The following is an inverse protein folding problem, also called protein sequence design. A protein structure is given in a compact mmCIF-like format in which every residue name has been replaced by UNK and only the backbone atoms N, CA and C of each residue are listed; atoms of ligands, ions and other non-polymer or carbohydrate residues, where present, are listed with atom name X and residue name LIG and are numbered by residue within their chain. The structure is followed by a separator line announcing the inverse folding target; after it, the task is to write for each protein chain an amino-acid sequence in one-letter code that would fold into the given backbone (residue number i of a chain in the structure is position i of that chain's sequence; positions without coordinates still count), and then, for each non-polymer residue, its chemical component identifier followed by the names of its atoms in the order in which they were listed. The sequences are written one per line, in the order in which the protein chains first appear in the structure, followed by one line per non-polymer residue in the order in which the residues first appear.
data_IF_361775472260
#
_entry.id   IF_361775472260
#
_cell.length_a   1.000
_cell.length_b   1.000
_cell.length_c   1.000
_cell.angle_alpha   90.00
_cell.angle_beta   90.00
_cell.angle_gamma   90.00
#
_symmetry.space_group_name_H-M   'P 1'
#
loop_
_entity.id
_entity.type
_entity.pdbx_description
1 polymer ?
#
# COMPACT_ATOMS: atom_id res chain seq x y z
N UNK A 1 -6.66 -17.57 -9.56
CA UNK A 1 -7.17 -18.55 -10.77
C UNK A 1 -6.05 -17.79 -11.84
N UNK A 2 -6.20 -19.15 -12.93
CA UNK A 2 -5.33 -19.05 -13.76
C UNK A 2 -6.40 -19.24 -15.27
N UNK A 3 -6.34 -18.46 -16.03
CA UNK A 3 -7.34 -18.30 -17.05
C UNK A 3 -6.48 -18.14 -18.67
N UNK A 4 -7.14 -18.34 -19.46
CA UNK A 4 -6.74 -18.34 -21.19
C UNK A 4 -7.00 -17.44 -21.99
N UNK A 5 -6.32 -16.54 -22.00
CA UNK A 5 -6.95 -15.31 -22.83
C UNK A 5 -5.92 -15.31 -24.37
N UNK A 6 -7.25 -15.15 -25.25
CA UNK A 6 -6.80 -15.68 -26.13
C UNK A 6 -7.30 -14.40 -27.51
N UNK A 7 -6.03 -13.30 -28.04
CA UNK A 7 -6.49 -12.39 -28.85
C UNK A 7 -6.23 -12.74 -30.28
N UNK A 8 -6.87 -12.54 -31.10
CA UNK A 8 -6.96 -12.27 -32.80
C UNK A 8 -7.61 -11.64 -33.45
N UNK A 9 -6.60 -11.20 -35.01
CA UNK A 9 -7.05 -10.37 -35.68
C UNK A 9 -7.78 -10.73 -36.84
N UNK A 10 -8.57 -12.17 -36.70
CA UNK A 10 -9.36 -12.75 -37.94
C UNK A 10 -8.37 -13.93 -38.63
N UNK A 11 -6.80 -13.47 -38.99
CA UNK A 11 -6.01 -14.42 -39.99
C UNK A 11 -5.00 -15.26 -38.47
N UNK A 12 -4.82 -14.64 -37.84
CA UNK A 12 -3.75 -15.13 -36.54
C UNK A 12 -4.47 -15.40 -35.20
N UNK A 13 -4.34 -16.13 -34.45
CA UNK A 13 -4.80 -16.26 -33.09
C UNK A 13 -3.73 -16.58 -32.45
N UNK A 14 -3.53 -15.72 -31.25
CA UNK A 14 -2.35 -16.52 -30.14
C UNK A 14 -3.53 -16.63 -28.85
N UNK A 15 -3.00 -17.54 -27.89
CA UNK A 15 -3.50 -17.51 -26.45
C UNK A 15 -2.42 -17.66 -25.55
N UNK A 16 -2.10 -16.65 -24.51
CA UNK A 16 -1.92 -16.35 -23.24
C UNK A 16 -2.21 -17.38 -22.01
N UNK A 17 -1.69 -17.61 -21.12
CA UNK A 17 -2.16 -17.85 -19.70
C UNK A 17 -1.95 -16.26 -18.94
N UNK A 18 -3.01 -16.25 -18.17
CA UNK A 18 -3.00 -15.20 -17.00
C UNK A 18 -3.39 -15.80 -15.80
N UNK A 19 -2.55 -15.39 -15.11
CA UNK A 19 -2.91 -15.68 -13.63
C UNK A 19 -3.57 -14.47 -12.66
N UNK A 20 -4.68 -14.67 -12.34
CA UNK A 20 -5.51 -13.62 -11.58
C UNK A 20 -5.24 -13.62 -10.01
N UNK A 21 -4.62 -13.03 -9.36
CA UNK A 21 -3.94 -13.35 -7.93
C UNK A 21 -5.00 -12.49 -6.89
N UNK A 22 -6.16 -12.90 -6.35
CA UNK A 22 -6.91 -11.81 -5.75
C UNK A 22 -6.86 -12.14 -4.38
N UNK A 23 -6.95 -11.02 -3.54
CA UNK A 23 -6.62 -10.54 -1.82
C UNK A 23 -7.77 -10.06 -1.25
N UNK A 24 -8.29 -10.30 -0.37
CA UNK A 24 -9.38 -9.68 0.34
C UNK A 24 -8.67 -8.56 0.83
N UNK A 25 -9.22 -7.29 1.34
CA UNK A 25 -8.99 -6.53 2.31
C UNK A 25 -10.13 -6.07 3.09
N UNK A 26 -9.81 -6.62 4.26
CA UNK A 26 -10.32 -7.10 5.73
C UNK A 26 -10.64 -5.28 6.47
N UNK A 27 -11.13 -5.24 7.18
CA UNK A 27 -11.54 -4.16 8.03
C UNK A 27 -10.33 -3.99 9.20
N UNK A 28 -9.51 -5.14 9.39
CA UNK A 28 -8.38 -5.28 10.34
C UNK A 28 -7.52 -5.00 9.69
N UNK A 29 -7.44 -5.31 8.68
CA UNK A 29 -6.33 -4.99 7.76
C UNK A 29 -5.85 -3.58 7.60
N UNK A 30 -7.28 -2.61 7.20
CA UNK A 30 -7.52 -1.35 7.23
C UNK A 30 -7.15 -0.56 8.35
N UNK A 31 -7.44 -1.40 9.72
CA UNK A 31 -7.24 -0.24 10.98
C UNK A 31 -5.67 -0.26 11.04
N UNK A 32 -4.96 -1.60 10.56
CA UNK A 32 -4.02 -1.45 11.03
C UNK A 32 -2.78 -1.29 10.05
N UNK A 33 -3.00 -0.05 9.00
CA UNK A 33 -2.28 0.06 7.59
C UNK A 33 -1.72 0.90 8.26
N UNK A 34 -0.64 1.50 7.28
CA UNK A 34 0.10 2.54 7.38
C UNK A 34 0.45 2.87 5.39
N UNK A 35 0.55 3.97 5.34
CA UNK A 35 0.63 5.14 4.52
C UNK A 35 2.13 5.25 4.13
N UNK A 36 2.64 5.03 2.82
CA UNK A 36 3.52 5.32 2.55
C UNK A 36 4.00 5.87 1.05
N UNK A 37 4.36 7.12 1.58
CA UNK A 37 4.40 8.74 0.17
C UNK A 37 5.60 9.00 -0.44
N UNK A 38 5.27 8.85 -2.16
CA UNK A 38 6.49 8.80 -3.10
C UNK A 38 6.18 10.01 -3.36
N UNK A 39 7.64 10.49 -3.90
CA UNK A 39 7.38 11.54 -4.54
C UNK A 39 8.15 11.23 -6.46
N UNK A 40 7.37 11.74 -7.26
CA UNK A 40 7.50 11.62 -8.88
C UNK A 40 7.37 10.48 -9.13
N UNK A 41 6.85 9.58 -8.80
CA UNK A 41 6.30 8.10 -9.11
C UNK A 41 5.11 7.87 -9.79
N UNK A 42 5.23 7.58 -11.13
CA UNK A 42 3.55 6.34 -11.51
C UNK A 42 3.39 5.29 -10.71
N UNK A 43 2.00 5.28 -10.96
CA UNK A 43 1.16 4.42 -10.16
C UNK A 43 1.22 2.64 -10.70
N UNK A 44 1.47 2.70 -12.28
CA UNK A 44 2.37 1.66 -13.20
C UNK A 44 3.74 1.70 -13.21
N UNK A 45 4.62 2.19 -12.95
CA UNK A 45 6.03 1.92 -12.98
C UNK A 45 6.41 1.50 -11.34
N UNK A 46 5.35 2.10 -10.33
CA UNK A 46 5.02 1.23 -8.80
C UNK A 46 5.10 -0.05 -8.99
N UNK A 47 3.36 -0.38 -9.75
CA UNK A 47 3.25 -1.59 -9.40
C UNK A 47 3.87 -2.61 -10.79
N UNK A 48 4.73 -2.20 -11.88
CA UNK A 48 5.48 -3.14 -12.72
C UNK A 48 6.59 -3.40 -11.52
N UNK A 49 7.62 -2.26 -11.66
CA UNK A 49 8.84 -2.12 -11.54
C UNK A 49 9.20 -2.53 -10.26
N UNK A 50 8.62 -1.56 -9.00
CA UNK A 50 8.99 -1.10 -7.67
C UNK A 50 8.23 -1.82 -6.59
N UNK A 51 6.93 -2.44 -7.13
CA UNK A 51 6.72 -3.38 -5.94
C UNK A 51 7.18 -4.41 -5.01
N UNK A 52 8.03 -5.00 -5.94
CA UNK A 52 8.38 -6.11 -5.95
C UNK A 52 9.92 -5.63 -5.11
N UNK A 53 10.33 -4.66 -5.14
CA UNK A 53 11.56 -4.13 -4.33
C UNK A 53 11.00 -3.81 -3.09
N UNK A 54 9.74 -3.03 -3.04
CA UNK A 54 9.89 -2.47 -1.54
C UNK A 54 9.23 -3.50 -0.78
N UNK A 55 8.44 -4.47 -1.22
CA UNK A 55 8.31 -5.85 -0.59
C UNK A 55 9.49 -6.18 0.24
N UNK A 56 10.03 -6.30 -0.74
CA UNK A 56 11.90 -7.52 0.00
C UNK A 56 12.21 -6.26 0.78
N UNK A 57 12.51 -4.86 0.71
CA UNK A 57 12.86 -3.80 1.64
C UNK A 57 12.31 -3.41 2.87
N UNK A 58 11.41 -3.86 3.27
CA UNK A 58 10.18 -3.86 4.12
C UNK A 58 10.91 -5.30 4.86
N UNK A 59 10.72 -6.58 4.14
CA UNK A 59 10.52 -7.62 4.55
C UNK A 59 11.89 -7.43 5.76
N UNK A 60 13.23 -7.27 4.51
CA UNK A 60 14.65 -6.68 5.13
C UNK A 60 14.44 -5.94 6.21
N UNK A 61 13.54 -5.11 6.77
CA UNK A 61 13.75 -4.04 7.71
C UNK A 61 13.04 -5.15 8.99
N UNK A 62 11.69 -5.46 8.56
CA UNK A 62 10.84 -6.28 9.63
C UNK A 62 11.98 -7.68 10.40
N UNK A 63 13.14 -8.13 9.23
CA UNK A 63 13.85 -9.40 9.99
C UNK A 63 14.75 -8.61 10.56
N UNK A 64 15.00 -7.82 10.60
CA UNK A 64 16.28 -7.32 11.26
C UNK A 64 16.08 -6.93 12.59
N UNK A 65 14.75 -6.27 12.83
CA UNK A 65 14.24 -6.08 14.54
C UNK A 65 13.70 -7.33 15.31
N UNK A 66 13.70 -8.17 14.94
CA UNK A 66 13.37 -9.32 15.78
C UNK A 66 13.80 -11.12 14.62
N UNK A 67 14.56 -12.02 15.69
CA UNK A 67 15.51 -12.50 15.16
C UNK A 67 14.26 -13.92 14.51
N UNK A 68 13.34 -13.26 13.64
CA UNK A 68 12.04 -14.36 13.58
C UNK A 68 12.53 -14.53 11.87
N UNK A 69 12.63 -16.01 11.54
CA UNK A 69 13.35 -16.53 10.79
C UNK A 69 12.14 -16.60 9.36
N UNK A 70 10.97 -15.98 9.42
CA UNK A 70 10.10 -15.93 8.41
C UNK A 70 9.40 -14.80 8.14
N UNK A 71 9.90 -14.41 7.00
CA UNK A 71 8.97 -12.93 6.41
C UNK A 71 7.63 -12.23 7.18
N UNK A 72 7.04 -11.71 7.68
CA UNK A 72 5.82 -11.01 7.30
C UNK A 72 5.15 -10.94 6.62
N UNK A 73 3.98 -11.43 6.21
CA UNK A 73 3.41 -11.36 4.61
C UNK A 73 3.20 -9.81 4.52
N UNK A 74 2.75 -9.02 3.65
CA UNK A 74 2.86 -7.78 3.48
C UNK A 74 1.89 -7.86 2.34
N UNK A 75 0.73 -6.90 2.96
CA UNK A 75 -0.57 -6.85 1.72
C UNK A 75 -0.55 -5.61 1.48
N UNK A 76 -0.54 -5.40 0.40
CA UNK A 76 -0.76 -3.73 0.04
C UNK A 76 -2.48 -3.70 -0.53
N UNK A 77 -2.96 -2.78 0.30
CA UNK A 77 -4.40 -2.53 -0.07
C UNK A 77 -5.09 -1.77 -0.71
N UNK A 78 -3.63 -0.47 -1.38
CA UNK A 78 -4.39 0.85 -1.89
C UNK A 78 -3.03 1.19 -2.47
N UNK A 79 -2.92 1.66 -3.80
CA UNK A 79 -1.99 2.53 -4.43
C UNK A 79 -2.63 3.58 -5.00
N UNK A 80 -3.03 5.07 -4.76
CA UNK A 80 -3.51 6.20 -5.39
C UNK A 80 -2.41 7.18 -5.51
N UNK A 81 -2.79 8.44 -6.61
CA UNK A 81 -1.93 9.38 -6.78
C UNK A 81 -3.04 10.19 -5.85
N UNK A 82 -2.21 11.18 -5.16
CA UNK A 82 -2.78 12.28 -4.34
C UNK A 82 -3.50 13.62 -5.75
N UNK A 83 -4.06 14.00 -5.41
CA UNK A 83 -4.98 14.84 -6.07
C UNK A 83 -4.20 16.11 -6.44
N UNK A 84 -4.20 16.63 -7.40
CA UNK A 84 -2.91 17.96 -7.65
C UNK A 84 -1.69 17.62 -7.09
N UNK A 85 -1.18 16.93 -7.07
CA UNK A 85 -0.15 16.76 -6.65
C UNK A 85 0.82 15.95 -7.21
N UNK A 86 1.69 15.17 -7.43
CA UNK A 86 2.76 14.28 -7.99
C UNK A 86 3.04 12.87 -6.98
N UNK A 87 2.95 13.27 -5.86
CA UNK A 87 2.82 12.11 -5.17
C UNK A 87 1.89 10.38 -4.98
N UNK A 88 2.71 9.96 -4.87
CA UNK A 88 1.82 8.26 -4.94
C UNK A 88 1.86 8.13 -3.24
N UNK A 89 0.47 7.57 -3.06
CA UNK A 89 0.06 7.19 -2.15
C UNK A 89 -0.23 5.47 -1.84
N UNK A 90 0.89 4.74 -0.95
CA UNK A 90 0.73 3.38 -0.82
C UNK A 90 -0.20 3.22 0.39
N UNK A 91 -1.23 1.94 0.46
CA UNK A 91 -1.47 1.75 1.92
C UNK A 91 -1.29 0.13 1.47
N UNK A 92 -0.89 0.10 2.67
CA UNK A 92 -0.39 -1.55 3.16
C UNK A 92 -0.54 -1.81 4.87
N UNK A 93 -0.77 -3.07 4.91
CA UNK A 93 -0.65 -3.96 6.44
C UNK A 93 0.39 -4.57 6.17
N UNK A 94 0.87 -5.40 7.33
CA UNK A 94 1.95 -6.23 7.59
C UNK A 94 1.31 -7.11 8.92
N UNK A 95 1.20 -8.84 8.32
CA UNK A 95 0.50 -9.78 9.04
C UNK A 95 1.49 -10.06 9.81
N UNK A 96 1.32 -9.94 11.68
CA UNK A 96 2.17 -10.97 12.41
C UNK A 96 2.27 -11.80 12.26
N UNK A 97 3.68 -12.52 13.16
CA UNK A 97 3.95 -13.97 13.07
C UNK A 97 3.12 -14.59 14.12
N UNK A 98 2.28 -13.94 15.36
CA UNK A 98 1.83 -14.88 16.24
C UNK A 98 -0.08 -14.15 16.11
N UNK A 99 -0.44 -13.75 14.46
CA UNK A 99 -1.63 -13.63 14.34
C UNK A 99 -1.93 -11.89 14.34
N UNK A 100 -2.92 -11.69 13.65
CA UNK A 100 -3.47 -10.35 13.92
C UNK A 100 -2.27 -9.73 12.63
N UNK A 101 -2.28 -8.08 12.73
CA UNK A 101 -1.27 -6.97 11.97
C UNK A 101 -0.52 -6.88 13.08
N UNK A 102 0.45 -6.08 12.52
CA UNK A 102 1.70 -4.85 13.63
C UNK A 102 0.86 -3.74 13.60
N UNK A 103 0.77 -3.45 14.47
CA UNK A 103 0.45 -2.23 15.00
C UNK A 103 0.72 -0.80 13.83
N UNK A 104 -0.44 0.09 13.66
CA UNK A 104 0.36 1.35 12.82
C UNK A 104 1.45 1.65 13.29
N UNK A 105 1.60 2.63 14.60
CA UNK A 105 2.80 3.57 15.19
C UNK A 105 3.58 2.46 15.12
N UNK A 106 3.78 1.08 15.47
CA UNK A 106 5.16 0.48 15.57
C UNK A 106 5.64 -0.06 14.50
N UNK A 107 4.55 -0.21 13.22
CA UNK A 107 5.53 -0.32 12.30
C UNK A 107 5.96 0.81 11.09
N UNK A 108 5.06 2.03 11.39
CA UNK A 108 5.70 3.47 11.09
C UNK A 108 7.82 3.54 11.43
N UNK A 109 7.37 3.26 13.26
CA UNK A 109 8.81 3.23 13.88
C UNK A 109 9.71 2.23 13.36
N UNK A 110 9.10 0.88 13.21
CA UNK A 110 10.12 0.01 12.34
C UNK A 110 10.54 -0.23 10.80
N UNK A 111 9.64 1.07 10.56
CA UNK A 111 10.01 1.28 8.84
C UNK A 111 10.76 2.80 8.83
N UNK A 112 11.43 3.12 9.95
CA UNK A 112 12.12 4.51 10.15
C UNK A 112 13.23 4.42 9.24
N UNK A 113 13.83 3.87 9.30
CA UNK A 113 15.19 3.04 8.46
C UNK A 113 14.80 3.03 6.32
N UNK A 114 13.68 3.20 6.30
CA UNK A 114 12.82 2.67 4.92
C UNK A 114 13.50 3.36 3.64
N UNK A 115 13.71 4.61 4.04
CA UNK A 115 14.18 5.91 3.36
C UNK A 115 15.61 5.79 2.74
N UNK A 116 16.39 5.29 4.15
CA UNK A 116 17.72 5.26 3.43
C UNK A 116 18.06 3.42 2.88
N UNK A 117 17.13 2.86 3.27
CA UNK A 117 17.60 0.78 2.60
C UNK A 117 16.88 0.94 0.63
N UNK A 118 15.88 1.90 0.55
CA UNK A 118 15.69 1.90 -0.45
C UNK A 118 16.75 3.08 -1.53
N UNK A 119 17.75 3.23 -1.38
CA UNK A 119 18.62 3.99 -1.69
C UNK A 119 18.57 5.00 -2.95
N UNK A 120 17.83 5.93 -2.58
CA UNK A 120 17.23 6.59 -3.63
C UNK A 120 16.84 6.12 -4.82
N UNK A 121 16.34 5.06 -5.22
CA UNK A 121 15.79 4.42 -5.96
C UNK A 121 14.42 5.04 -6.27
N UNK A 122 13.45 5.20 -5.14
CA UNK A 122 12.34 5.44 -4.49
C UNK A 122 12.48 6.60 -3.75
N UNK A 123 11.57 7.74 -4.23
CA UNK A 123 11.79 9.08 -3.76
C UNK A 123 10.46 8.79 -2.22
N UNK A 124 10.92 8.16 -1.20
CA UNK A 124 10.24 7.94 0.13
C UNK A 124 9.53 9.43 0.52
N UNK A 125 9.06 10.78 0.70
CA UNK A 125 8.84 11.40 1.40
C UNK A 125 7.98 10.99 2.74
N UNK A 126 7.14 10.66 2.75
CA UNK A 126 6.63 10.06 4.26
C UNK A 126 6.60 8.47 4.77
N UNK A 127 6.69 8.24 5.70
CA UNK A 127 5.31 7.35 6.82
C UNK A 127 4.89 7.46 7.66
N UNK A 128 3.52 7.54 6.95
CA UNK A 128 2.49 8.33 7.67
C UNK A 128 1.74 6.23 8.59
N UNK A 129 1.30 6.70 9.40
CA UNK A 129 0.63 6.10 10.50
C UNK A 129 -1.04 6.34 10.63
N UNK A 130 -2.04 5.88 11.14
CA UNK A 130 -3.07 6.35 11.93
C UNK A 130 -3.50 7.26 12.72
N UNK A 131 -2.36 8.28 12.97
CA UNK A 131 -2.30 9.06 13.69
C UNK A 131 -2.94 10.46 12.94
N UNK A 132 -3.01 11.15 14.00
CA UNK A 132 -3.49 12.93 13.28
C UNK A 132 -2.07 13.30 13.21
N UNK A 133 -1.92 14.28 12.19
CA UNK A 133 -0.96 15.68 11.98
C UNK A 133 -0.55 15.85 13.36
N UNK A 134 0.53 16.34 13.56
CA UNK A 134 0.87 16.88 15.10
C UNK A 134 0.57 18.84 15.00
N UNK A 135 0.38 18.89 13.32
CA UNK A 135 0.24 20.36 12.96
C UNK A 135 -1.15 20.68 12.94
N UNK A 136 -2.34 19.90 13.58
CA UNK A 136 -3.39 20.14 13.34
C UNK A 136 -3.92 20.70 15.07
N UNK A 137 -3.96 21.89 14.90
CA UNK A 137 -5.06 22.15 15.91
C UNK A 137 -6.18 21.81 16.14
N UNK A 138 -6.76 20.71 17.42
CA UNK A 138 -8.41 20.84 17.48
C UNK A 138 -8.37 21.65 18.50
N UNK A 139 -8.04 22.48 18.91
CA UNK A 139 -7.93 23.21 20.55
C UNK A 139 -8.32 22.29 21.32
N UNK A 140 -9.43 22.38 22.28
CA UNK A 140 -10.12 21.24 23.73
C UNK A 140 -10.57 20.21 23.09
N UNK A 141 -10.53 20.36 21.68
CA UNK A 141 -11.59 18.90 21.02
C UNK A 141 -10.35 17.71 20.46
N UNK A 142 -10.49 16.40 19.93
CA UNK A 142 -9.67 15.09 20.05
C UNK A 142 -9.92 14.91 18.91
N UNK A 143 -9.01 15.14 18.24
CA UNK A 143 -8.12 14.52 16.46
C UNK A 143 -8.68 13.15 16.56
N UNK A 144 -9.61 12.70 15.30
CA UNK A 144 -10.28 11.52 15.14
C UNK A 144 -9.60 11.23 13.49
N UNK A 145 -8.78 10.29 13.11
CA UNK A 145 -8.90 9.89 12.11
C UNK A 145 -9.15 8.98 11.42
N UNK A 146 -9.96 9.20 10.52
CA UNK A 146 -11.03 7.59 9.52
C UNK A 146 -10.23 7.09 8.55
N UNK A 147 -9.97 5.83 8.52
CA UNK A 147 -9.24 5.54 7.51
C UNK A 147 -10.34 4.83 6.47
N UNK A 148 -10.85 4.82 5.49
CA UNK A 148 -12.06 3.52 4.92
C UNK A 148 -12.01 3.43 3.61
N UNK A 149 -12.30 2.23 2.95
CA UNK A 149 -12.23 1.65 1.88
C UNK A 149 -13.39 1.92 0.53
N UNK A 150 -13.39 2.62 -0.27
CA UNK A 150 -14.86 2.72 -1.20
C UNK A 150 -14.94 1.70 -2.04
N UNK A 151 -15.70 0.66 -1.65
CA UNK A 151 -15.48 -0.85 -2.56
C UNK A 151 -16.01 -0.56 -3.94
N UNK A 152 -16.85 0.53 -3.85
CA UNK A 152 -17.40 0.54 -5.19
C UNK A 152 -16.67 1.33 -6.80
N UNK A 153 -15.81 2.08 -5.74
CA UNK A 153 -14.64 2.97 -6.29
C UNK A 153 -13.51 2.18 -6.66
N UNK A 154 -13.07 1.53 -7.78
CA UNK A 154 -11.78 0.99 -8.22
C UNK A 154 -10.82 1.83 -8.81
N UNK A 155 -9.71 1.59 -8.85
CA UNK A 155 -8.84 2.07 -9.86
C UNK A 155 -7.84 0.88 -10.21
N UNK A 156 -8.12 1.19 -11.36
CA UNK A 156 -7.07 -0.11 -12.33
C UNK A 156 -5.74 0.60 -12.82
N UNK A 157 -5.09 -0.07 -12.67
CA UNK A 157 -3.15 0.58 -13.35
C UNK A 157 -3.06 -0.75 -14.07
N UNK A 158 -3.01 -0.31 -15.26
CA UNK A 158 -2.68 -1.41 -16.18
C UNK A 158 -1.07 -1.28 -17.13
N UNK A 159 -0.32 -2.24 -16.77
CA UNK A 159 0.70 -2.30 -17.50
C UNK A 159 0.61 -3.23 -18.46
N UNK A 160 2.32 -3.20 -20.01
CA UNK A 160 2.44 -4.14 -20.63
C UNK A 160 2.54 -5.91 -20.34
N UNK A 161 2.75 -5.78 -18.90
CA UNK A 161 2.77 -7.44 -18.33
C UNK A 161 1.57 -7.78 -16.96
N UNK A 162 1.10 -6.62 -16.40
CA UNK A 162 0.64 -6.73 -15.16
C UNK A 162 -0.82 -5.95 -15.06
N UNK A 163 -1.67 -5.98 -14.77
CA UNK A 163 -2.73 -5.12 -14.10
C UNK A 163 -3.41 -5.57 -12.89
N UNK A 164 -3.20 -3.95 -11.88
CA UNK A 164 -3.40 -4.14 -10.57
C UNK A 164 -4.94 -3.61 -10.43
N UNK A 165 -6.15 -3.90 -10.00
CA UNK A 165 -7.03 -3.78 -9.63
C UNK A 165 -7.21 -3.22 -8.24
N UNK A 166 -7.78 -2.07 -7.79
CA UNK A 166 -7.40 -1.47 -5.96
C UNK A 166 -8.88 -0.88 -5.38
N UNK A 167 -9.19 -1.12 -4.39
CA UNK A 167 -10.10 -0.01 -3.98
C UNK A 167 -9.85 1.57 -3.94
N UNK A 168 -10.64 2.34 -4.08
CA UNK A 168 -10.61 3.70 -3.34
C UNK A 168 -9.85 3.85 -2.04
N UNK A 169 -9.05 4.48 -1.22
CA UNK A 169 -8.76 4.65 0.20
C UNK A 169 -9.48 6.46 0.26
N UNK A 170 -10.06 6.55 1.17
CA UNK A 170 -10.18 8.00 1.83
C UNK A 170 -9.07 7.95 3.13
N UNK A 171 -9.19 9.09 3.14
CA UNK A 171 -8.60 9.45 4.82
C UNK A 171 -9.43 10.60 5.52
N UNK A 172 -9.84 10.70 6.48
CA UNK A 172 -10.39 11.90 6.96
C UNK A 172 -10.13 11.95 7.99
N UNK A 173 -10.03 13.68 8.57
CA UNK A 173 -9.95 14.10 9.75
C UNK A 173 -10.91 14.70 10.31
N UNK A 174 -11.03 14.61 11.83
CA UNK A 174 -12.23 15.06 12.08
C UNK A 174 -11.69 15.36 13.81
N UNK A 175 -12.00 17.40 13.92
CA UNK A 175 -12.04 17.46 15.53
C UNK A 175 -13.16 16.90 16.08
N UNK A 176 -13.73 15.94 17.19
CA UNK A 176 -14.39 15.97 17.87
C UNK A 176 -14.51 16.37 19.28
N UNK A 177 -15.97 17.28 19.53
CA UNK A 177 -16.09 16.98 20.74
C UNK A 177 -16.05 16.18 21.66
N UNK A 178 -15.88 16.15 23.38
CA UNK A 178 -15.96 14.97 23.88
C UNK A 178 -17.64 15.34 24.13
#
# INVERSE_FOLDING_TARGET
YYINATVSDGHFSETVGVKVQVEVATEEMVQNAILLRFQNLSPEDFVEIYLKHLKKTIQSLLVGARMAQIPEPIHIIGVQLVTQSSQLEVLLAVKAQEGGYVEPGELALRLGELREKLGGTLKLADVLDQSCPGDLDCGDSVCELSLKLEPADLITYGTSKVSFVLPRFVRTQTCMCS
#
